data_IF_500672962796
#
_entry.id   IF_500672962796
#
_cell.length_a   1.000
_cell.length_b   1.000
_cell.length_c   1.000
_cell.angle_alpha   90.00
_cell.angle_beta   90.00
_cell.angle_gamma   90.00
#
_symmetry.space_group_name_H-M   'P 1'
#
loop_
_entity.id
_entity.type
_entity.pdbx_description
1 polymer ?
#
# COMPACT_ATOMS: atom_id res chain seq x y z
N UNK A 1 17.88 -4.34 2.85
CA UNK A 1 18.82 -3.03 1.88
C UNK A 1 18.98 -1.65 2.23
N UNK A 2 19.49 -0.87 1.77
CA UNK A 2 19.85 0.48 2.13
C UNK A 2 19.02 1.11 1.79
N UNK A 3 18.78 2.51 1.76
CA UNK A 3 17.54 3.56 1.58
C UNK A 3 18.06 4.15 0.09
N UNK A 4 19.21 4.05 -0.63
CA UNK A 4 20.12 4.26 -1.82
C UNK A 4 19.27 3.58 -2.48
N UNK A 5 19.21 2.33 -2.44
CA UNK A 5 18.83 0.69 -2.86
C UNK A 5 17.62 0.78 -3.22
N UNK A 6 16.78 0.95 -2.11
CA UNK A 6 15.80 0.79 -2.39
C UNK A 6 14.87 1.96 -3.59
N UNK A 7 15.71 3.63 -3.72
CA UNK A 7 14.83 4.46 -4.08
C UNK A 7 15.67 3.80 -5.96
N UNK A 8 17.00 3.36 -5.98
CA UNK A 8 17.73 2.94 -7.12
C UNK A 8 16.40 1.96 -7.86
N UNK A 9 15.74 0.89 -7.25
CA UNK A 9 14.89 0.35 -7.72
C UNK A 9 13.68 1.00 -8.63
N UNK A 10 13.11 1.98 -7.75
CA UNK A 10 12.20 2.39 -8.29
C UNK A 10 12.29 3.71 -9.68
N UNK A 11 13.77 3.64 -9.78
CA UNK A 11 14.07 4.15 -10.95
C UNK A 11 14.30 3.01 -12.11
N UNK A 12 13.75 1.87 -11.61
CA UNK A 12 13.68 0.76 -12.86
C UNK A 12 12.24 0.70 -13.55
N UNK A 13 11.86 0.87 -14.50
CA UNK A 13 10.33 0.65 -15.55
C UNK A 13 10.04 -0.35 -15.38
N UNK A 14 10.40 -1.87 -14.93
CA UNK A 14 9.90 -2.59 -14.70
C UNK A 14 8.61 -2.65 -13.80
N UNK A 15 9.08 -1.84 -12.29
CA UNK A 15 8.48 -2.34 -11.00
C UNK A 15 7.66 -1.33 -10.87
N UNK A 16 7.35 0.19 -12.09
CA UNK A 16 6.21 1.06 -12.76
C UNK A 16 5.48 0.58 -13.75
N UNK A 17 5.65 -0.52 -14.02
CA UNK A 17 4.65 -1.33 -15.37
C UNK A 17 3.96 -2.02 -14.31
N UNK A 18 4.62 -2.81 -13.41
CA UNK A 18 3.66 -3.45 -12.30
C UNK A 18 2.63 -2.53 -11.69
N UNK A 19 3.20 -1.63 -10.98
CA UNK A 19 2.26 -0.46 -10.32
C UNK A 19 1.13 -0.14 -11.13
N UNK A 20 1.37 0.21 -12.35
CA UNK A 20 0.72 0.91 -13.24
C UNK A 20 -0.76 -0.22 -13.94
N UNK A 21 -0.29 -1.34 -14.45
CA UNK A 21 -1.19 -2.62 -14.42
C UNK A 21 -2.07 -2.91 -13.87
N UNK A 22 -1.53 -2.74 -12.40
CA UNK A 22 -2.56 -3.05 -11.16
C UNK A 22 -3.66 -1.51 -11.47
N UNK A 23 -4.61 -1.83 -12.18
CA UNK A 23 -5.71 -1.57 -12.01
C UNK A 23 -6.72 -1.12 -11.13
N UNK A 24 -6.26 -2.67 -9.87
CA UNK A 24 -7.65 -2.21 -8.52
C UNK A 24 -6.56 -1.02 -7.88
N UNK A 25 -5.37 -0.91 -7.68
CA UNK A 25 -5.01 -0.09 -7.18
C UNK A 25 -5.19 2.01 -8.02
N UNK A 26 -5.27 1.57 -9.29
CA UNK A 26 -5.09 2.77 -10.37
C UNK A 26 -6.00 3.68 -10.38
N UNK A 27 -7.08 2.98 -10.80
CA UNK A 27 -8.54 2.99 -10.51
C UNK A 27 -9.13 2.99 -9.37
N UNK A 28 -8.55 2.96 -8.48
CA UNK A 28 -9.17 2.48 -6.62
C UNK A 28 -9.13 4.63 -6.51
N UNK A 29 -7.75 4.81 -6.54
CA UNK A 29 -7.54 6.18 -6.60
C UNK A 29 -7.87 7.53 -7.79
N UNK A 30 -8.19 6.93 -8.94
CA UNK A 30 -8.67 7.49 -10.02
C UNK A 30 -10.29 8.14 -9.62
N UNK A 31 -11.04 6.70 -9.30
CA UNK A 31 -12.78 6.70 -9.07
C UNK A 31 -12.59 8.20 -7.79
N UNK A 32 -11.60 7.77 -6.95
CA UNK A 32 -11.71 9.10 -5.41
C UNK A 32 -11.68 10.11 -5.86
N UNK A 33 -10.48 10.27 -6.63
CA UNK A 33 -10.07 11.73 -7.23
C UNK A 33 -11.11 12.53 -8.16
N UNK A 34 -11.36 11.90 -9.37
CA UNK A 34 -12.36 12.22 -10.33
C UNK A 34 -13.60 11.94 -9.80
N UNK A 35 -14.09 11.73 -9.17
CA UNK A 35 -15.84 10.97 -8.46
C UNK A 35 -15.76 12.60 -7.75
N UNK A 36 -14.97 12.84 -7.26
CA UNK A 36 -15.09 13.89 -6.26
C UNK A 36 -14.48 15.49 -7.01
N UNK A 37 -14.15 15.76 -8.22
CA UNK A 37 -13.70 17.01 -9.00
C UNK A 37 -14.15 18.23 -8.38
N UNK A 38 -15.37 18.05 -8.09
CA UNK A 38 -15.75 19.31 -7.35
C UNK A 38 -15.30 19.61 -6.39
N UNK A 39 -15.04 18.60 -5.43
CA UNK A 39 -14.43 19.60 -4.57
C UNK A 39 -12.05 19.38 -4.47
N UNK A 40 -12.35 19.28 -5.57
CA UNK A 40 -10.50 19.66 -6.13
C UNK A 40 -10.68 21.18 -6.96
N UNK A 41 -11.54 21.34 -7.48
CA UNK A 41 -11.44 22.73 -8.34
C UNK A 41 -10.81 23.86 -7.41
N UNK A 42 -10.07 24.43 -8.17
CA UNK A 42 -9.13 25.80 -7.77
C UNK A 42 -8.10 25.40 -6.16
N UNK A 43 -7.87 23.55 -6.11
CA UNK A 43 -7.51 23.51 -5.03
C UNK A 43 -6.03 23.06 -4.90
N UNK A 44 -4.71 23.48 -4.16
CA UNK A 44 -3.73 22.47 -4.13
C UNK A 44 -3.97 21.46 -3.79
N UNK A 45 -2.96 20.25 -4.67
CA UNK A 45 -2.97 19.07 -4.21
C UNK A 45 -1.42 19.22 -3.84
N UNK A 46 -0.97 17.76 -2.94
CA UNK A 46 0.08 17.30 -2.55
C UNK A 46 0.37 15.95 -2.54
N UNK A 47 1.56 15.35 -4.01
CA UNK A 47 1.04 13.97 -4.34
C UNK A 47 2.89 13.80 -3.53
N UNK A 48 2.77 12.75 -2.44
CA UNK A 48 3.93 12.37 -1.75
C UNK A 48 4.79 10.57 -2.34
N UNK A 49 5.39 10.70 -3.06
CA UNK A 49 5.76 9.73 -3.56
C UNK A 49 5.41 9.56 -4.95
N UNK A 50 5.24 10.68 -6.01
CA UNK A 50 4.62 10.69 -7.01
C UNK A 50 5.03 9.99 -8.48
N UNK A 51 6.01 8.90 -8.10
CA UNK A 51 6.93 8.20 -9.15
C UNK A 51 7.11 8.31 -10.58
N UNK A 52 7.29 7.55 -11.08
CA UNK A 52 7.46 7.52 -12.72
C UNK A 52 6.89 8.18 -13.45
N UNK A 53 7.11 8.94 -14.68
CA UNK A 53 6.51 8.54 -16.22
C UNK A 53 7.40 7.60 -16.86
N UNK A 54 6.55 6.19 -16.56
CA UNK A 54 7.00 5.41 -18.01
C UNK A 54 6.39 6.28 -19.39
N UNK A 55 6.80 6.37 -20.24
CA UNK A 55 5.90 6.47 -21.95
C UNK A 55 5.88 5.15 -21.89
N UNK A 56 4.71 4.77 -22.25
CA UNK A 56 4.05 3.07 -22.98
C UNK A 56 4.27 3.13 -24.28
N UNK A 57 5.45 3.16 -25.13
CA UNK A 57 5.04 2.28 -26.39
C UNK A 57 5.58 1.13 -26.46
N UNK A 58 5.15 0.24 -25.64
CA UNK A 58 5.13 -1.13 -25.65
C UNK A 58 3.39 -1.54 -25.36
N UNK A 59 2.95 -0.30 -24.49
CA UNK A 59 1.07 -1.31 -24.25
C UNK A 59 0.49 -0.26 -25.19
N UNK A 60 -0.09 -1.07 -26.15
CA UNK A 60 -1.07 -0.20 -27.55
C UNK A 60 -2.13 0.85 -26.36
N UNK A 61 -1.85 2.02 -27.19
CA UNK A 61 -2.92 3.07 -26.99
C UNK A 61 -3.58 3.32 -25.32
N UNK A 62 -2.54 3.31 -24.21
CA UNK A 62 -2.76 3.40 -22.78
C UNK A 62 -1.95 3.96 -22.58
N UNK A 63 -2.53 5.19 -22.27
CA UNK A 63 -1.89 6.83 -21.63
C UNK A 63 -0.51 5.93 -20.21
N UNK A 64 0.49 6.57 -19.89
CA UNK A 64 1.21 5.87 -19.20
C UNK A 64 1.42 6.88 -18.24
N UNK A 65 1.57 6.15 -17.05
CA UNK A 65 1.55 6.59 -15.56
C UNK A 65 2.22 7.09 -14.57
N UNK A 66 3.06 8.32 -14.88
CA UNK A 66 4.06 9.29 -14.21
C UNK A 66 2.93 9.81 -13.05
N UNK A 67 3.05 10.19 -11.98
CA UNK A 67 2.48 11.31 -11.22
C UNK A 67 1.24 11.19 -11.27
N UNK A 68 0.53 9.72 -11.72
CA UNK A 68 -0.59 9.84 -12.28
C UNK A 68 -1.32 10.67 -11.18
N UNK A 69 -1.52 9.87 -9.99
CA UNK A 69 -2.81 10.80 -8.90
C UNK A 69 -2.00 12.37 -9.27
N UNK A 70 -1.13 13.16 -9.32
CA UNK A 70 -0.88 14.80 -9.66
C UNK A 70 -1.90 14.67 -10.71
N UNK A 71 -1.44 13.83 -12.13
CA UNK A 71 -2.14 14.31 -13.56
C UNK A 71 -4.07 14.00 -13.22
N UNK A 72 -4.15 13.25 -12.01
CA UNK A 72 -5.52 12.77 -12.21
C UNK A 72 -6.23 14.37 -11.37
N UNK A 73 -5.55 14.52 -10.18
CA UNK A 73 -5.82 15.69 -9.52
C UNK A 73 -5.99 17.20 -10.60
N UNK A 74 -5.12 17.11 -11.57
CA UNK A 74 -5.33 18.42 -12.46
C UNK A 74 -6.19 18.04 -12.94
N UNK A 75 -6.44 16.69 -14.06
CA UNK A 75 -7.18 16.66 -14.50
C UNK A 75 -9.45 16.99 -13.75
N UNK A 76 -9.51 16.58 -12.31
CA UNK A 76 -10.13 16.38 -11.60
C UNK A 76 -10.30 18.22 -11.71
N UNK A 77 -9.66 19.34 -11.85
CA UNK A 77 -9.82 20.35 -11.66
C UNK A 77 -8.88 21.23 -10.23
N UNK A 78 -7.78 20.22 -10.13
CA UNK A 78 -7.49 20.91 -8.71
C UNK A 78 -6.11 22.21 -10.06
N UNK A 79 -6.00 23.20 -9.24
CA UNK A 79 -5.52 24.76 -9.79
C UNK A 79 -4.49 24.32 -9.87
N UNK A 80 -3.24 23.23 -8.68
CA UNK A 80 -2.50 22.82 -8.75
C UNK A 80 -1.65 21.62 -8.18
N UNK A 81 -1.16 20.56 -8.67
CA UNK A 81 -1.03 19.28 -8.21
C UNK A 81 0.58 19.72 -8.17
N UNK A 82 1.17 19.30 -6.75
CA UNK A 82 2.43 19.17 -6.66
C UNK A 82 2.98 17.87 -6.50
N UNK A 83 3.58 17.29 -7.23
CA UNK A 83 4.13 15.88 -7.09
C UNK A 83 5.63 15.66 -6.26
N UNK A 84 5.84 14.70 -5.54
CA UNK A 84 7.46 14.89 -4.93
C UNK A 84 7.82 13.40 -4.60
N UNK A 85 9.05 13.54 -5.04
CA UNK A 85 9.48 11.72 -5.17
C UNK A 85 11.04 11.97 -4.54
N UNK A 86 12.30 10.74 -4.11
CA UNK A 86 13.68 11.00 -4.34
C UNK A 86 14.06 10.32 -5.37
N UNK A 87 13.16 9.35 -6.27
CA UNK A 87 13.71 8.83 -7.42
C UNK A 87 14.36 10.05 -8.15
N UNK A 88 15.32 9.36 -9.30
CA UNK A 88 15.87 10.77 -10.62
C UNK A 88 14.76 10.37 -11.73
N UNK A 89 13.56 9.43 -11.30
CA UNK A 89 12.83 8.94 -12.23
C UNK A 89 11.63 10.24 -12.43
N UNK A 90 11.81 11.33 -12.14
CA UNK A 90 10.97 13.16 -12.16
C UNK A 90 11.29 13.31 -13.20
N UNK A 91 12.38 13.19 -13.24
CA UNK A 91 13.15 13.43 -14.98
C UNK A 91 11.90 13.17 -16.00
N UNK A 92 12.10 11.82 -15.81
CA UNK A 92 10.71 11.25 -16.87
C UNK A 92 9.24 11.58 -17.03
N UNK A 93 9.25 11.77 -15.72
CA UNK A 93 7.66 12.61 -15.08
C UNK A 93 7.12 13.98 -15.57
N UNK A 94 9.02 14.85 -15.57
CA UNK A 94 8.44 15.95 -16.22
C UNK A 94 7.65 15.91 -17.81
N UNK A 95 8.67 15.12 -18.60
CA UNK A 95 8.06 14.47 -19.80
C UNK A 95 6.41 14.07 -20.37
N UNK A 96 6.42 13.82 -19.06
CA UNK A 96 5.50 12.93 -19.91
C UNK A 96 3.81 14.00 -19.00
N UNK A 97 4.25 14.70 -17.82
CA UNK A 97 2.92 15.92 -17.84
C UNK A 97 3.27 16.78 -18.88
N UNK A 98 4.65 16.88 -19.43
CA UNK A 98 4.44 18.65 -20.82
C UNK A 98 3.77 17.87 -21.67
N UNK A 99 3.94 15.99 -22.06
CA UNK A 99 3.57 15.05 -23.20
C UNK A 99 1.79 15.95 -23.13
N UNK A 100 1.03 15.26 -22.32
CA UNK A 100 -0.24 15.50 -21.33
C UNK A 100 -1.28 16.66 -21.45
N UNK A 101 -0.41 17.68 -21.77
CA UNK A 101 -0.38 19.52 -21.58
C UNK A 101 -0.95 20.03 -20.19
N UNK A 102 -0.55 19.30 -19.32
CA UNK A 102 -0.75 19.24 -17.90
C UNK A 102 0.55 20.06 -17.02
N UNK A 103 1.89 21.03 -17.63
CA UNK A 103 3.01 21.29 -17.04
C UNK A 103 2.67 22.76 -16.59
N UNK A 104 1.62 23.21 -16.74
CA UNK A 104 1.00 24.90 -16.25
C UNK A 104 0.49 24.01 -14.43
N UNK A 105 0.01 22.74 -14.80
CA UNK A 105 -0.96 22.75 -13.47
C UNK A 105 -0.07 21.51 -12.86
N UNK A 106 0.67 20.95 -13.08
CA UNK A 106 1.47 19.93 -12.56
C UNK A 106 2.89 20.19 -12.60
N UNK A 107 3.14 20.55 -11.07
CA UNK A 107 4.60 20.73 -10.36
C UNK A 107 5.17 19.85 -10.01
N UNK A 108 6.82 19.60 -10.49
CA UNK A 108 7.16 18.06 -10.02
C UNK A 108 8.73 18.41 -9.23
N UNK A 109 8.85 18.40 -7.92
CA UNK A 109 9.95 18.66 -7.05
C UNK A 109 10.91 17.23 -6.62
N UNK A 110 12.38 16.92 -7.21
CA UNK A 110 13.34 15.96 -6.71
C UNK A 110 13.62 16.55 -5.34
N UNK A 111 13.02 15.31 -4.09
CA UNK A 111 13.46 15.85 -3.02
C UNK A 111 13.53 14.21 -2.19
N UNK A 112 15.51 14.51 -1.88
CA UNK A 112 16.16 13.36 -1.17
C UNK A 112 15.93 13.49 -0.02
N UNK A 113 14.99 14.36 0.95
CA UNK A 113 14.55 14.38 2.26
C UNK A 113 13.36 13.31 2.50
N UNK A 114 12.53 12.90 1.47
CA UNK A 114 11.83 11.72 1.41
C UNK A 114 12.43 10.02 1.52
N UNK A 115 13.74 10.01 1.22
CA UNK A 115 14.81 9.27 1.95
C UNK A 115 14.88 8.91 3.48
N UNK A 116 14.96 9.98 4.26
CA UNK A 116 14.79 10.37 5.30
C UNK A 116 13.48 10.59 6.11
N UNK A 117 12.13 10.23 5.86
CA UNK A 117 11.26 10.20 6.10
C UNK A 117 10.68 11.87 6.19
N UNK A 118 11.26 13.12 5.73
CA UNK A 118 11.06 14.50 6.02
C UNK A 118 10.59 14.27 4.52
N UNK A 119 9.73 15.90 4.20
CA UNK A 119 9.53 16.33 2.69
C UNK A 119 10.03 17.71 3.21
N UNK A 120 10.74 18.62 1.98
CA UNK A 120 11.55 19.41 1.65
C UNK A 120 10.82 20.05 0.64
N UNK A 121 9.80 21.08 0.74
CA UNK A 121 9.30 21.85 -0.33
C UNK A 121 9.84 23.17 -0.29
N UNK A 122 10.34 23.17 -1.78
CA UNK A 122 10.48 25.04 -2.05
C UNK A 122 9.50 26.00 -1.31
N UNK A 123 10.21 27.40 -0.70
CA UNK A 123 8.77 28.31 -0.56
C UNK A 123 8.62 28.82 -1.74
N UNK A 124 7.52 29.64 -1.70
CA UNK A 124 6.63 30.07 -0.87
C UNK A 124 5.06 29.06 -0.67
N UNK A 125 5.47 28.07 -0.62
CA UNK A 125 4.51 27.14 0.10
C UNK A 125 3.92 26.36 0.94
N UNK A 126 3.49 27.36 1.46
CA UNK A 126 3.00 26.86 3.02
C UNK A 126 2.28 26.18 3.43
N UNK A 127 0.94 25.97 2.78
CA UNK A 127 -0.21 24.68 2.60
C UNK A 127 -0.76 23.92 1.37
N UNK A 128 -1.30 23.19 1.39
CA UNK A 128 -2.33 22.50 0.76
C UNK A 128 -3.21 21.73 1.37
N UNK A 129 -4.26 21.86 0.21
CA UNK A 129 -6.00 21.63 0.64
C UNK A 129 -5.89 19.83 0.65
N UNK A 130 -5.57 19.47 -0.26
CA UNK A 130 -4.89 17.93 -0.38
C UNK A 130 -3.96 17.18 -0.46
N UNK A 131 -3.82 15.61 0.25
CA UNK A 131 -2.73 15.58 0.22
C UNK A 131 -3.03 14.20 -0.28
N UNK A 132 -2.16 13.64 -1.04
CA UNK A 132 -2.46 11.68 -1.68
C UNK A 132 -0.64 11.49 -2.20
N UNK A 133 -1.11 10.59 -1.69
CA UNK A 133 0.19 9.63 -1.51
C UNK A 133 -0.34 8.11 -1.52
N UNK A 134 0.60 7.32 -2.30
CA UNK A 134 0.30 5.77 -2.38
C UNK A 134 1.46 5.41 -1.87
N UNK A 135 1.56 5.42 -0.28
CA UNK A 135 2.65 4.81 0.90
C UNK A 135 2.69 3.56 1.10
N UNK A 136 1.53 2.42 -0.02
CA UNK A 136 1.69 1.09 0.76
C UNK A 136 2.55 -0.11 0.60
N UNK A 137 2.82 -0.32 1.83
CA UNK A 137 3.62 -1.53 1.14
C UNK A 137 3.09 -3.08 1.44
N UNK A 138 3.88 -3.91 1.50
CA UNK A 138 3.51 -4.72 1.44
C UNK A 138 3.31 -5.54 2.74
N UNK A 139 2.23 -6.43 3.46
CA UNK A 139 1.79 -6.14 4.74
C UNK A 139 1.32 -4.65 4.88
N UNK A 140 1.04 -3.79 4.68
CA UNK A 140 0.56 -2.59 4.23
C UNK A 140 1.54 -1.40 4.93
N UNK A 141 2.68 -2.07 5.54
CA UNK A 141 3.44 -1.26 6.49
C UNK A 141 5.40 -1.43 5.82
N UNK A 142 5.39 -2.25 4.88
CA UNK A 142 6.60 -2.66 4.59
C UNK A 142 6.73 -1.61 3.74
N UNK A 143 8.40 -1.18 3.51
CA UNK A 143 9.06 -0.01 2.82
C UNK A 143 8.66 1.22 3.45
N UNK A 144 8.08 1.25 4.90
CA UNK A 144 8.08 2.06 5.75
C UNK A 144 7.45 3.78 5.03
N UNK A 145 6.90 4.12 3.95
CA UNK A 145 6.75 5.16 3.28
C UNK A 145 5.87 6.16 4.52
N UNK A 146 4.55 5.64 5.49
CA UNK A 146 4.06 6.17 6.34
C UNK A 146 3.87 7.32 7.08
N UNK A 147 5.47 7.35 7.65
CA UNK A 147 6.48 8.33 8.21
C UNK A 147 6.63 9.72 7.49
N UNK A 148 6.53 9.36 6.42
CA UNK A 148 7.17 10.44 4.59
C UNK A 148 5.47 11.29 4.86
N UNK A 149 4.62 10.50 4.79
CA UNK A 149 3.04 11.28 4.60
C UNK A 149 2.83 11.70 6.05
N UNK A 150 2.82 11.10 6.96
CA UNK A 150 2.76 11.90 8.47
C UNK A 150 3.50 13.28 8.62
N UNK A 151 4.69 13.02 8.24
CA UNK A 151 5.36 14.16 8.40
C UNK A 151 4.96 15.33 7.29
N UNK A 152 4.61 14.98 6.50
CA UNK A 152 3.69 15.75 5.36
C UNK A 152 2.37 16.39 5.45
N UNK A 153 1.72 15.31 6.10
CA UNK A 153 0.76 16.02 6.47
C UNK A 153 0.62 17.26 7.76
N UNK A 154 1.62 16.61 8.82
CA UNK A 154 1.69 17.79 9.84
C UNK A 154 1.72 19.29 9.38
N UNK A 155 2.97 19.24 8.49
CA UNK A 155 3.71 20.33 8.02
C UNK A 155 2.77 20.75 6.55
N UNK A 156 2.54 20.29 6.00
CA UNK A 156 1.59 21.30 4.89
C UNK A 156 0.31 21.21 4.40
N UNK A 157 -0.61 20.07 5.34
CA UNK A 157 -1.72 20.46 5.04
C UNK A 157 -2.50 21.38 5.72
N UNK A 158 -3.49 22.00 5.12
CA UNK A 158 -4.18 23.15 5.71
C UNK A 158 -5.26 22.62 7.11
N UNK A 159 -5.43 23.10 7.76
CA UNK A 159 -6.78 23.45 8.85
C UNK A 159 -8.01 22.90 8.00
N UNK A 160 -8.39 21.64 7.92
CA UNK A 160 -9.72 20.95 7.47
C UNK A 160 -9.45 20.32 6.01
N UNK A 161 -8.22 20.44 5.39
CA UNK A 161 -7.59 19.57 4.42
C UNK A 161 -7.74 18.23 4.65
N UNK A 162 -7.74 17.41 3.53
CA UNK A 162 -8.24 16.00 3.35
C UNK A 162 -7.01 15.49 3.16
N UNK A 163 -6.87 13.83 3.17
CA UNK A 163 -5.86 12.78 3.06
C UNK A 163 -6.04 12.05 2.01
N UNK A 164 -5.88 11.34 0.64
CA UNK A 164 -6.72 10.03 0.31
C UNK A 164 -5.10 9.60 -0.18
N UNK A 165 -5.30 8.03 0.91
CA UNK A 165 -6.32 7.52 1.27
C UNK A 165 -6.99 8.16 2.95
N UNK A 166 -7.85 8.21 3.45
CA UNK A 166 -8.27 8.67 4.46
C UNK A 166 -8.37 7.78 5.59
N UNK A 167 -7.70 6.53 4.93
CA UNK A 167 -7.84 5.03 6.11
C UNK A 167 -7.03 4.03 5.43
N UNK A 168 -6.68 3.10 6.14
CA UNK A 168 -5.90 1.78 5.59
C UNK A 168 -6.08 0.83 7.03
N UNK A 169 -6.95 0.27 6.96
CA UNK A 169 -6.94 -1.13 8.00
C UNK A 169 -5.85 -2.63 7.44
N UNK A 170 -5.25 -2.69 8.30
CA UNK A 170 -4.42 -3.96 7.89
C UNK A 170 -5.47 -4.99 9.02
N UNK A 171 -5.71 -5.92 8.25
CA UNK A 171 -6.68 -7.28 8.51
C UNK A 171 -5.61 -8.74 8.43
N UNK A 172 -6.59 -9.47 8.88
CA UNK A 172 -5.91 -10.95 9.05
C UNK A 172 -6.86 -11.91 8.67
N UNK A 173 -6.49 -12.58 8.55
CA UNK A 173 -7.53 -14.51 8.15
C UNK A 173 -6.77 -15.53 8.06
N UNK A 174 -7.17 -16.46 8.37
CA UNK A 174 -6.72 -17.69 8.73
C UNK A 174 -7.12 -18.50 7.46
N UNK A 175 -5.59 -19.05 6.82
CA UNK A 175 -5.29 -20.42 5.80
C UNK A 175 -4.64 -21.35 5.91
N UNK A 176 -5.92 -22.51 4.77
CA UNK A 176 -4.81 -23.64 4.66
C UNK A 176 -3.97 -23.79 3.60
N UNK A 177 -3.14 -23.28 3.28
CA UNK A 177 -2.33 -22.62 2.26
C UNK A 177 -1.23 -23.10 2.71
N UNK A 178 -0.31 -23.35 2.55
CA UNK A 178 1.17 -24.51 3.04
C UNK A 178 2.12 -24.83 1.73
N UNK A 179 2.82 -23.57 1.04
CA UNK A 179 3.98 -24.13 0.16
C UNK A 179 5.14 -24.44 1.21
N UNK A 180 5.43 -24.76 2.40
CA UNK A 180 6.21 -25.58 3.29
C UNK A 180 6.09 -27.24 2.76
N UNK A 181 4.84 -27.78 2.37
CA UNK A 181 4.88 -28.82 1.81
C UNK A 181 6.04 -29.44 0.50
N UNK A 182 6.02 -28.28 -0.14
CA UNK A 182 7.22 -28.64 -1.39
C UNK A 182 8.49 -29.20 -0.22
N UNK A 183 8.98 -28.69 0.81
CA UNK A 183 10.43 -29.34 1.42
C UNK A 183 10.20 -30.25 2.09
N UNK A 184 8.70 -30.71 2.46
CA UNK A 184 8.93 -32.55 3.09
C UNK A 184 9.56 -32.92 2.61
N UNK A 185 9.81 -33.32 1.06
CA UNK A 185 10.31 -34.46 0.23
C UNK A 185 10.72 -33.60 -1.14
N UNK A 186 11.86 -32.78 -0.83
CA UNK A 186 12.98 -32.84 -1.83
C UNK A 186 13.38 -33.68 -3.26
N UNK A 187 13.08 -34.46 -3.41
CA UNK A 187 13.59 -35.44 -4.50
C UNK A 187 14.14 -36.62 -3.57
N UNK A 188 13.32 -37.06 -2.79
CA UNK A 188 13.61 -38.13 -0.85
C UNK A 188 14.98 -37.49 0.65
N UNK A 189 14.66 -36.07 -0.42
CA UNK A 189 15.38 -35.43 1.11
C UNK A 189 14.37 -34.41 1.61
N UNK A 190 14.68 -34.05 2.83
CA UNK A 190 14.06 -33.65 4.02
C UNK A 190 14.83 -32.65 4.28
N UNK A 191 14.97 -31.14 4.27
CA UNK A 191 15.96 -30.48 4.70
C UNK A 191 15.22 -30.11 6.44
N UNK A 192 16.38 -30.27 7.06
CA UNK A 192 15.38 -30.07 8.79
C UNK A 192 14.87 -28.36 8.67
N UNK A 193 13.77 -28.49 9.24
CA UNK A 193 12.90 -27.39 9.60
C UNK A 193 13.69 -26.25 11.12
N UNK A 194 14.49 -27.03 11.22
CA UNK A 194 14.66 -25.87 12.79
C UNK A 194 15.78 -24.50 12.37
N UNK A 195 15.93 -24.98 11.17
CA UNK A 195 16.61 -23.46 10.56
C UNK A 195 16.03 -22.16 9.85
N UNK A 196 14.80 -22.96 9.33
CA UNK A 196 13.56 -21.85 8.66
C UNK A 196 13.17 -20.88 9.48
N UNK A 197 13.67 -19.92 9.06
CA UNK A 197 13.02 -18.54 9.64
C UNK A 197 11.33 -18.33 9.25
N UNK A 198 10.67 -17.80 10.08
CA UNK A 198 9.17 -17.80 9.54
C UNK A 198 9.13 -17.13 8.36
N UNK A 199 8.69 -17.63 7.27
CA UNK A 199 8.90 -17.62 6.17
C UNK A 199 7.50 -16.62 5.79
N UNK A 200 7.72 -15.44 5.38
CA UNK A 200 6.76 -14.23 4.85
C UNK A 200 7.35 -13.88 3.74
N UNK A 201 5.91 -14.84 2.81
CA UNK A 201 5.72 -14.52 1.08
C UNK A 201 4.67 -13.97 0.87
N UNK A 202 5.12 -13.16 -0.02
CA UNK A 202 3.80 -12.49 -1.29
C UNK A 202 3.41 -13.46 -2.32
N UNK A 203 2.20 -13.82 -2.03
CA UNK A 203 1.43 -14.45 -3.22
C UNK A 203 -0.04 -14.04 -3.04
N UNK A 204 -0.29 -14.30 -4.16
CA UNK A 204 -1.74 -13.83 -4.59
C UNK A 204 -2.64 -15.24 -3.95
N UNK A 205 -3.06 -15.24 -3.38
CA UNK A 205 -4.09 -16.36 -2.26
C UNK A 205 -5.55 -16.43 -3.04
N UNK A 206 -5.98 -17.73 -3.44
CA UNK A 206 -7.13 -18.38 -3.53
C UNK A 206 -7.90 -18.20 -2.44
N UNK A 207 -9.30 -17.34 -2.74
CA UNK A 207 -10.60 -17.58 -1.97
C UNK A 207 -11.01 -18.48 -1.26
N UNK A 208 -10.31 -19.50 -1.95
CA UNK A 208 -10.99 -21.37 -1.65
C UNK A 208 -9.79 -22.07 -0.34
N UNK A 209 -8.84 -20.86 -0.48
CA UNK A 209 -7.68 -21.29 0.24
C UNK A 209 -8.43 -20.88 1.87
N UNK A 210 -8.90 -19.78 2.42
CA UNK A 210 -9.45 -18.98 3.76
C UNK A 210 -10.36 -20.17 4.59
N UNK A 211 -9.84 -20.02 5.68
CA UNK A 211 -10.48 -21.05 6.28
C UNK A 211 -11.27 -20.58 7.91
N UNK A 212 -11.18 -18.75 7.73
CA UNK A 212 -12.27 -18.41 8.96
C UNK A 212 -12.60 -17.02 8.25
N UNK A 213 -13.50 -16.16 8.95
CA UNK A 213 -13.65 -14.96 8.96
C UNK A 213 -12.50 -14.35 8.82
N UNK A 214 -12.53 -12.84 8.62
CA UNK A 214 -11.22 -11.57 9.04
C UNK A 214 -11.51 -11.06 10.21
N UNK A 215 -10.23 -10.69 10.69
CA UNK A 215 -9.98 -9.84 12.12
C UNK A 215 -9.11 -8.44 11.76
N UNK A 216 -9.79 -7.80 12.14
CA UNK A 216 -8.96 -5.95 11.54
C UNK A 216 -8.07 -5.96 13.07
N UNK A 217 -6.63 -6.25 12.67
CA UNK A 217 -5.58 -6.20 13.65
C UNK A 217 -5.21 -4.42 14.00
N UNK A 218 -5.61 -3.64 12.99
CA UNK A 218 -5.38 -1.91 12.95
C UNK A 218 -5.70 -0.89 11.76
N UNK A 219 -6.63 -0.10 12.63
CA UNK A 219 -6.82 1.00 11.09
C UNK A 219 -6.45 2.08 11.43
N UNK A 220 -5.77 2.83 10.95
CA UNK A 220 -4.41 3.81 10.71
C UNK A 220 -5.74 5.13 9.62
N UNK A 221 -5.66 6.09 10.86
CA UNK A 221 -6.61 7.07 10.35
C UNK A 221 -5.50 8.02 9.67
N UNK A 222 -5.40 8.54 8.40
CA UNK A 222 -4.46 9.47 7.94
C UNK A 222 -4.36 10.57 8.75
N UNK A 223 -5.96 11.64 9.31
CA UNK A 223 -5.40 12.94 9.65
C UNK A 223 -5.37 12.68 11.16
N UNK A 224 -5.05 11.63 12.27
CA UNK A 224 -4.73 11.23 13.48
C UNK A 224 -3.58 10.28 13.76
N UNK A 225 -3.12 9.56 12.57
CA UNK A 225 -2.01 8.44 12.63
C UNK A 225 -0.45 9.39 13.20
N UNK A 226 0.17 8.85 14.05
CA UNK A 226 1.58 9.37 14.63
C UNK A 226 2.11 8.28 14.73
N UNK A 227 3.51 9.11 14.93
CA UNK A 227 4.63 7.78 14.42
C UNK A 227 4.72 6.78 15.38
N UNK A 228 4.21 6.89 16.31
CA UNK A 228 4.24 6.14 18.01
C UNK A 228 2.94 5.15 17.54
N UNK A 229 2.46 5.52 16.45
CA UNK A 229 1.06 4.50 16.19
C UNK A 229 1.63 3.35 15.15
N UNK A 230 3.04 3.23 14.43
CA UNK A 230 3.40 2.30 13.43
C UNK A 230 4.29 0.83 14.18
N UNK A 231 4.35 1.29 15.57
CA UNK A 231 4.87 -0.29 16.45
C UNK A 231 3.84 -0.28 17.05
N UNK A 232 2.98 -1.48 16.93
CA UNK A 232 1.74 -2.24 17.95
C UNK A 232 1.62 -3.33 17.51
N UNK A 233 1.01 -3.83 19.24
CA UNK A 233 0.67 -5.42 19.44
C UNK A 233 -1.13 -5.23 19.32
N UNK A 234 -1.80 -6.14 18.55
CA UNK A 234 -3.22 -6.48 17.98
C UNK A 234 -3.47 -7.40 18.77
N UNK A 235 -4.30 -7.80 19.65
CA UNK A 235 -5.12 -9.37 20.10
C UNK A 235 -5.79 -9.57 18.48
N UNK A 236 -6.53 -10.57 18.27
CA UNK A 236 -7.00 -11.06 17.37
C UNK A 236 -7.70 -12.23 17.97
N UNK A 237 -8.96 -12.47 17.39
CA UNK A 237 -9.93 -13.49 17.29
C UNK A 237 -10.34 -13.87 15.49
N UNK A 238 -10.48 -15.11 15.34
CA UNK A 238 -10.88 -15.53 13.98
C UNK A 238 -11.78 -16.84 14.49
N UNK A 239 -12.80 -16.88 13.74
CA UNK A 239 -13.76 -18.17 13.62
C UNK A 239 -13.65 -18.90 12.63
N UNK A 240 -13.59 -20.18 12.78
CA UNK A 240 -13.43 -21.09 11.37
C UNK A 240 -14.71 -20.86 10.91
N UNK A 241 -14.75 -21.62 9.31
CA UNK A 241 -16.31 -21.61 8.49
C UNK A 241 -16.19 -22.83 8.35
N UNK A 242 -14.71 -23.67 8.19
CA UNK A 242 -15.28 -24.96 7.50
C UNK A 242 -16.28 -25.53 6.62
N UNK A 243 -16.06 -25.25 5.23
CA UNK A 243 -16.80 -26.32 4.48
C UNK A 243 -15.72 -27.31 3.95
N UNK A 244 -16.79 -28.61 4.14
CA UNK A 244 -16.07 -29.73 3.43
C UNK A 244 -15.52 -30.97 3.67
N UNK A 245 -14.49 -30.39 4.37
CA UNK A 245 -12.95 -31.56 3.96
C UNK A 245 -12.84 -31.76 5.17
N UNK A 246 -12.58 -33.52 5.64
CA UNK A 246 -11.96 -33.86 6.80
C UNK A 246 -10.42 -33.81 6.86
N UNK A 247 -10.22 -32.49 7.58
CA UNK A 247 -9.22 -32.21 8.39
C UNK A 247 -8.50 -30.79 7.42
N UNK A 248 -9.36 -29.80 7.83
CA UNK A 248 -8.93 -28.26 7.82
C UNK A 248 -7.86 -27.95 8.72
N UNK A 249 -6.69 -27.86 7.89
CA UNK A 249 -5.89 -27.72 9.04
C UNK A 249 -5.15 -26.15 8.77
N UNK A 250 -5.43 -24.99 9.58
CA UNK A 250 -4.68 -24.22 9.77
C UNK A 250 -2.85 -24.36 9.44
N UNK A 251 -2.82 -23.68 8.96
CA UNK A 251 -1.03 -23.22 8.19
C UNK A 251 -0.63 -22.28 8.09
N UNK A 252 -1.46 -21.13 8.09
CA UNK A 252 -0.73 -19.79 7.87
C UNK A 252 -2.23 -18.77 8.08
N UNK A 253 -1.51 -17.63 8.37
CA UNK A 253 -1.63 -16.67 9.04
C UNK A 253 -1.80 -15.13 7.68
N UNK A 254 -2.51 -15.10 7.33
CA UNK A 254 -2.51 -14.41 6.51
C UNK A 254 -3.09 -12.33 6.23
N UNK A 255 -2.26 -11.61 6.16
CA UNK A 255 -2.46 -10.56 6.24
C UNK A 255 -2.69 -9.53 5.12
N UNK A 256 -3.81 -8.72 4.59
CA UNK A 256 -4.43 -8.16 3.78
C UNK A 256 -4.53 -6.63 4.20
N UNK A 257 -5.04 -6.17 3.58
CA UNK A 257 -5.43 -4.37 3.82
C UNK A 257 -6.66 -3.81 2.82
N UNK A 258 -7.44 -3.33 3.53
CA UNK A 258 -8.42 -2.13 2.89
C UNK A 258 -7.62 -0.75 2.91
N UNK A 259 -7.86 -0.23 1.98
CA UNK A 259 -7.58 1.07 1.63
C UNK A 259 -9.26 2.17 1.17
N UNK A 260 -9.43 2.88 2.24
CA UNK A 260 -11.03 3.71 2.24
C UNK A 260 -10.45 5.04 1.65
N UNK A 261 -11.11 5.62 0.91
CA UNK A 261 -11.05 6.98 0.28
C UNK A 261 -12.60 7.23 0.56
N UNK A 262 -12.68 8.26 2.05
CA UNK A 262 -13.89 8.93 2.43
C UNK A 262 -13.61 10.69 2.54
N UNK A 263 -14.22 11.17 1.68
CA UNK A 263 -14.34 12.52 1.80
C UNK A 263 -15.79 13.37 2.10
N UNK A 264 -17.13 12.33 2.55
CA UNK A 264 -18.12 12.61 2.93
C UNK A 264 -18.20 13.40 3.91
N UNK A 265 -17.17 14.21 5.28
CA UNK A 265 -17.02 15.09 5.81
C UNK A 265 -16.96 16.51 4.73
N UNK A 266 -16.60 16.38 3.66
CA UNK A 266 -16.56 17.57 2.81
C UNK A 266 -17.82 17.97 1.88
N UNK A 267 -18.38 17.17 2.27
CA UNK A 267 -19.23 16.71 0.95
C UNK A 267 -19.58 16.36 -0.30
N UNK A 268 -18.68 15.58 -0.05
CA UNK A 268 -17.83 14.17 -1.35
C UNK A 268 -18.95 13.39 -1.09
N UNK A 269 -18.36 11.74 -1.88
CA UNK A 269 -18.67 10.58 -2.30
C UNK A 269 -17.18 9.62 -1.14
N UNK A 270 -17.33 8.78 -0.85
CA UNK A 270 -16.46 7.12 -0.30
C UNK A 270 -16.45 6.10 -0.98
N UNK A 271 -15.45 6.25 -1.71
CA UNK A 271 -15.09 4.69 -2.31
C UNK A 271 -13.91 3.79 -1.63
N UNK A 272 -13.56 2.69 -1.95
CA UNK A 272 -12.32 1.48 -0.76
C UNK A 272 -12.19 0.68 -2.44
N UNK A 273 -10.83 0.27 -2.14
CA UNK A 273 -10.91 -1.14 -2.73
C UNK A 273 -9.90 -2.14 -1.63
N UNK A 274 -9.87 -2.96 -2.08
CA UNK A 274 -9.58 -4.07 -0.91
C UNK A 274 -8.12 -5.32 -1.73
N UNK A 275 -7.11 -5.86 -0.85
CA UNK A 275 -6.29 -6.39 -1.36
C UNK A 275 -6.56 -8.02 -0.59
N UNK A 276 -7.47 -8.45 -0.22
CA UNK A 276 -8.51 -9.25 0.56
C UNK A 276 -7.72 -10.87 -0.71
N UNK A 277 -7.72 -11.83 -0.10
CA UNK A 277 -7.56 -12.94 -1.17
C UNK A 277 -9.09 -13.30 -2.29
N UNK A 278 -9.91 -12.88 -1.80
CA UNK A 278 -11.65 -12.91 -2.80
C UNK A 278 -11.34 -11.76 -3.87
N UNK A 279 -11.19 -10.68 -3.53
CA UNK A 279 -10.86 -9.69 -4.20
C UNK A 279 -10.29 -9.33 -5.49
N UNK A 280 -10.64 -8.73 -6.56
CA UNK A 280 -9.41 -8.64 -7.88
C UNK A 280 -8.49 -8.56 -7.51
N UNK A 281 -6.88 -9.38 -7.89
CA UNK A 281 -5.49 -9.48 -7.39
C UNK A 281 -5.03 -8.26 -7.75
N UNK A 282 -4.31 -7.66 -6.58
CA UNK A 282 -3.35 -6.31 -7.04
C UNK A 282 -1.94 -6.88 -7.04
N UNK A 283 -1.06 -5.71 -6.97
CA UNK A 283 0.59 -6.06 -7.31
C UNK A 283 0.51 -6.49 -5.82
N UNK A 284 0.50 -6.04 -4.77
CA UNK A 284 0.44 -6.03 -3.24
C UNK A 284 0.13 -7.76 -3.10
N UNK A 285 -0.47 -8.19 -3.65
CA UNK A 285 -1.12 -9.30 -2.99
C UNK A 285 -1.51 -9.36 -1.69
N UNK A 286 -0.91 -10.58 -1.09
CA UNK A 286 -1.34 -11.11 0.40
C UNK A 286 -0.02 -11.37 0.93
N UNK A 287 0.21 -11.36 2.18
CA UNK A 287 1.72 -11.52 2.81
C UNK A 287 0.99 -12.81 3.92
N UNK A 288 1.57 -13.71 3.42
CA UNK A 288 1.58 -15.23 4.37
C UNK A 288 2.29 -15.51 5.30
N UNK A 289 1.71 -15.65 6.53
CA UNK A 289 2.85 -16.07 7.59
C UNK A 289 2.69 -17.46 8.32
N UNK A 290 3.67 -18.55 7.59
CA UNK A 290 3.24 -19.78 7.58
C UNK A 290 3.83 -20.07 9.53
N UNK A 291 2.20 -20.71 9.97
CA UNK A 291 2.61 -21.21 11.09
C UNK A 291 3.58 -22.42 11.65
N UNK A 292 4.38 -22.51 12.51
CA UNK A 292 5.82 -23.59 13.16
C UNK A 292 4.95 -25.16 13.07
N UNK A 293 3.63 -24.90 13.56
CA UNK A 293 2.77 -26.12 13.40
C UNK A 293 1.72 -25.76 12.85
N UNK A 294 1.05 -26.71 12.30
CA UNK A 294 -0.12 -26.44 11.57
C UNK A 294 -0.90 -26.94 13.06
N UNK A 295 -2.61 -26.14 13.07
CA UNK A 295 -3.73 -26.43 14.13
C UNK A 295 -4.78 -27.33 13.33
N UNK A 296 -5.16 -28.54 13.60
CA UNK A 296 -6.61 -28.57 13.03
C UNK A 296 -7.95 -27.77 13.72
N UNK A 297 -8.52 -27.37 12.41
CA UNK A 297 -9.68 -26.28 13.01
C UNK A 297 -10.85 -27.64 12.37
N UNK A 298 -11.91 -27.28 13.66
CA UNK A 298 -13.24 -27.63 13.60
C UNK A 298 -14.04 -26.47 13.40
N UNK A 299 -14.91 -26.52 12.35
CA UNK A 299 -16.23 -25.51 11.87
C UNK A 299 -16.80 -24.89 13.60
N UNK A 300 -16.59 -23.94 13.54
CA UNK A 300 -17.07 -22.98 14.72
C UNK A 300 -15.91 -22.65 15.69
N UNK A 301 -14.75 -23.17 15.15
CA UNK A 301 -13.22 -23.17 16.45
C UNK A 301 -12.81 -21.80 16.35
N UNK A 302 -13.03 -21.54 17.81
CA UNK A 302 -12.29 -19.68 17.64
C UNK A 302 -10.73 -20.04 17.72
N UNK A 303 -9.95 -19.18 16.93
CA UNK A 303 -8.62 -18.86 17.00
C UNK A 303 -8.01 -17.44 17.64
N UNK A 304 -7.56 -17.61 18.71
CA UNK A 304 -6.98 -16.35 18.96
C UNK A 304 -5.42 -16.21 19.71
N UNK A 305 -5.22 -15.07 19.43
CA UNK A 305 -3.50 -14.82 19.55
C UNK A 305 -3.14 -13.10 19.67
N UNK A 306 -2.47 -12.84 19.85
CA UNK A 306 -1.73 -11.67 19.52
C UNK A 306 -0.37 -11.31 18.39
N UNK A 307 -0.68 -10.20 17.88
CA UNK A 307 0.04 -10.14 16.73
C UNK A 307 0.74 -8.83 16.60
N UNK A 308 2.02 -8.62 16.62
CA UNK A 308 2.97 -7.71 16.99
C UNK A 308 3.59 -7.02 16.00
N UNK A 309 3.84 -6.11 15.13
CA UNK A 309 4.93 -5.30 14.01
C UNK A 309 5.42 -4.19 14.44
N UNK A 310 6.43 -4.11 14.31
CA UNK A 310 7.45 -3.49 14.86
C UNK A 310 8.60 -3.06 14.01
N UNK A 311 8.99 -1.81 13.75
CA UNK A 311 10.10 -1.56 12.62
C UNK A 311 11.48 -2.42 13.01
N UNK A 312 12.25 -2.73 12.25
CA UNK A 312 13.59 -3.57 12.06
C UNK A 312 14.38 -2.20 12.52
N UNK A 313 15.19 -3.02 13.70
CA UNK A 313 16.27 -2.12 14.33
C UNK A 313 17.82 -2.16 13.16
N UNK A 314 17.45 -3.31 12.50
CA UNK A 314 18.92 -3.56 12.03
C UNK A 314 18.48 -3.15 10.19
N UNK A 315 17.48 -2.70 9.59
CA UNK A 315 16.80 -2.64 8.52
C UNK A 315 15.32 -1.55 8.63
N UNK A 316 15.83 -0.20 8.12
CA UNK A 316 14.87 0.96 8.93
C UNK A 316 13.68 0.95 7.96
N UNK A 317 13.54 -0.04 6.82
CA UNK A 317 12.26 0.00 5.89
C UNK A 317 11.64 -1.54 6.05
N UNK A 318 12.19 -2.41 7.16
CA UNK A 318 11.53 -3.76 7.54
C UNK A 318 11.03 -3.64 8.65
N UNK A 319 10.07 -4.67 8.60
CA UNK A 319 9.61 -4.83 10.43
C UNK A 319 9.03 -6.35 10.59
N UNK A 320 9.72 -6.47 11.89
CA UNK A 320 9.60 -7.87 12.88
C UNK A 320 7.81 -7.91 12.97
N UNK A 321 7.91 -9.51 13.17
CA UNK A 321 6.55 -9.68 13.15
C UNK A 321 6.41 -11.43 13.81
#
# INVERSE_FOLDING_TARGET
ESDASYFASYSRLAIHEEMLSDAVRTDGYRHAIESNGGLLQGKVVLDVGCGSGVPSMLIGNRESAACILSMFAARAGARLAIGVDASDIIEQARAVVAHNQLADRVQLHHSLSIASKALDLPAPLERVDFLVSEWMGYGLLYESMLPTLIHARDRFLAPGGAVLPSACSLLLVGSSHNRLAFFDDVYGLSPPRSGMRLLVFQLALERARVLTDEATLRTFAMLTVTDADLDFTAPFALTAHTAGEPRCLLRSLVLHFDTDFDLTAHGGTSSRFRTSPGSPPTHWKQTVLYLRRPLPLAAGARVEGTLSLSRNGNYERGYDI
#
